data_IF_511354184352
#
_entry.id   IF_511354184352
#
_cell.length_a   1.000
_cell.length_b   1.000
_cell.length_c   1.000
_cell.angle_alpha   90.00
_cell.angle_beta   90.00
_cell.angle_gamma   90.00
#
_symmetry.space_group_name_H-M   'P 1'
#
loop_
_entity.id
_entity.type
_entity.pdbx_description
1 polymer ?
#
# COMPACT_ATOMS: atom_id res chain seq x y z
N UNK A 1 9.18 11.04 -9.38
CA UNK A 1 8.72 10.15 -10.49
C UNK A 1 10.19 9.11 -11.34
N UNK A 2 11.10 10.19 -11.45
CA UNK A 2 12.81 9.99 -12.32
C UNK A 2 13.16 8.27 -11.13
N UNK A 3 12.91 8.56 -10.00
CA UNK A 3 14.01 7.82 -9.10
C UNK A 3 13.30 6.50 -9.23
N UNK A 4 12.37 6.08 -9.55
CA UNK A 4 11.50 5.13 -10.11
C UNK A 4 11.64 4.18 -11.21
N UNK A 5 12.43 4.51 -11.80
CA UNK A 5 13.30 4.02 -13.05
C UNK A 5 14.40 3.54 -12.93
N UNK A 6 15.21 4.41 -11.55
CA UNK A 6 16.74 3.89 -11.38
C UNK A 6 16.68 2.37 -10.20
N UNK A 7 17.39 1.47 -10.91
CA UNK A 7 17.50 0.18 -10.23
C UNK A 7 18.52 0.39 -9.18
N UNK A 8 19.03 0.94 -8.40
CA UNK A 8 19.80 1.60 -7.50
C UNK A 8 18.41 1.75 -6.08
N UNK A 9 17.21 2.02 -6.62
CA UNK A 9 16.19 2.94 -5.79
C UNK A 9 15.21 1.59 -5.13
N UNK A 10 15.08 1.97 -3.88
CA UNK A 10 14.00 1.38 -3.30
C UNK A 10 12.53 2.24 -3.02
N UNK A 11 11.38 1.56 -3.40
CA UNK A 11 10.22 2.23 -3.24
C UNK A 11 9.40 1.34 -2.26
N UNK A 12 9.40 2.09 -0.98
CA UNK A 12 7.74 1.38 0.32
C UNK A 12 6.76 1.77 0.08
N UNK A 13 5.95 1.10 0.54
CA UNK A 13 4.99 1.28 0.39
C UNK A 13 4.51 1.54 2.45
N UNK A 14 4.55 2.73 2.96
CA UNK A 14 4.17 2.88 4.12
C UNK A 14 2.82 2.63 4.40
N UNK A 15 1.76 2.51 3.63
CA UNK A 15 0.49 2.58 4.06
C UNK A 15 0.27 0.87 4.70
N UNK A 16 -1.23 0.96 5.00
CA UNK A 16 -1.63 -0.30 5.12
C UNK A 16 -1.99 -1.33 4.22
N UNK A 17 -1.80 -2.28 4.65
CA UNK A 17 -1.89 -3.55 3.47
C UNK A 17 -3.01 -3.25 2.60
N UNK A 18 -4.32 -2.80 3.41
CA UNK A 18 -5.64 -2.86 2.59
C UNK A 18 -5.48 -1.68 1.83
N UNK A 19 -4.82 -0.75 2.17
CA UNK A 19 -4.94 0.77 0.83
C UNK A 19 -3.80 0.28 -0.35
N UNK A 20 -2.89 -0.76 0.24
CA UNK A 20 -1.68 -1.03 -1.21
C UNK A 20 -2.60 -1.98 -1.83
N UNK A 21 -3.44 -2.70 -1.75
CA UNK A 21 -4.18 -3.45 -1.98
C UNK A 21 -5.17 -3.25 -3.32
N UNK A 22 -5.47 -1.78 -2.86
CA UNK A 22 -6.75 -1.34 -4.12
C UNK A 22 -5.60 -0.28 -5.18
N UNK A 23 -4.35 -0.17 -4.41
CA UNK A 23 -3.42 1.09 -5.37
C UNK A 23 -1.80 1.00 -4.88
N UNK A 24 -1.11 1.28 -5.60
CA UNK A 24 0.27 0.93 -5.41
C UNK A 24 0.81 1.72 -6.55
N UNK A 25 2.39 2.13 -6.62
CA UNK A 25 3.11 2.70 -7.46
C UNK A 25 3.82 1.21 -8.03
N UNK A 26 3.79 0.98 -9.13
CA UNK A 26 4.63 -0.19 -9.53
C UNK A 26 5.80 0.32 -11.07
N UNK A 27 6.97 0.28 -10.53
CA UNK A 27 8.05 0.99 -10.69
C UNK A 27 8.57 0.01 -11.88
N UNK A 28 9.10 0.84 -13.36
CA UNK A 28 9.10 0.11 -14.52
C UNK A 28 9.96 -1.00 -14.71
N UNK A 29 10.03 -1.96 -15.18
CA UNK A 29 10.90 -3.12 -16.03
C UNK A 29 12.39 -2.62 -15.47
N UNK A 30 12.73 -3.10 -14.44
CA UNK A 30 14.18 -2.93 -14.63
C UNK A 30 15.15 -1.43 -13.62
N UNK A 31 13.74 -0.78 -13.60
CA UNK A 31 13.68 0.45 -12.07
C UNK A 31 13.96 0.10 -10.79
N UNK A 32 12.84 0.98 -9.85
CA UNK A 32 13.27 0.62 -8.33
C UNK A 32 12.57 -0.39 -8.14
N UNK A 33 12.93 -0.90 -6.77
CA UNK A 33 11.85 -2.45 -6.13
C UNK A 33 11.23 -2.02 -5.06
N UNK A 34 10.16 -2.46 -5.62
CA UNK A 34 8.83 -2.27 -4.61
C UNK A 34 8.78 -3.01 -3.74
N UNK A 35 8.72 -2.78 -2.42
CA UNK A 35 8.38 -2.88 -1.07
C UNK A 35 7.04 -2.43 -0.88
N UNK A 36 6.28 -3.71 0.09
CA UNK A 36 5.15 -3.74 0.56
C UNK A 36 5.32 -4.14 2.21
N UNK A 37 5.48 -3.52 2.98
CA UNK A 37 5.75 -4.41 4.37
C UNK A 37 3.86 -5.25 4.70
N UNK A 38 3.34 -4.96 4.15
CA UNK A 38 1.99 -5.91 4.23
C UNK A 38 1.36 -5.68 6.12
N UNK A 39 1.57 -4.58 6.56
CA UNK A 39 1.13 -4.12 7.38
C UNK A 39 -0.13 -4.01 7.78
N UNK A 40 -0.88 -4.47 8.77
CA UNK A 40 -2.25 -4.19 9.52
C UNK A 40 -2.73 -2.68 9.83
N UNK A 41 -1.48 -2.27 10.35
CA UNK A 41 -1.78 -0.77 11.12
C UNK A 41 0.33 -0.21 11.05
N UNK A 42 0.13 0.39 11.24
CA UNK A 42 1.35 1.32 11.10
C UNK A 42 2.47 1.35 12.28
N UNK A 43 1.58 0.12 13.70
CA UNK A 43 2.53 -0.58 14.69
C UNK A 43 3.40 -1.53 14.13
N UNK A 44 3.32 -2.21 12.85
CA UNK A 44 4.07 -3.08 12.56
C UNK A 44 5.41 -2.76 11.59
N UNK A 45 5.51 -1.45 11.11
CA UNK A 45 6.33 -1.16 10.47
C UNK A 45 7.68 -0.88 10.76
N UNK A 46 7.83 -0.64 12.45
CA UNK A 46 9.22 -0.59 13.04
C UNK A 46 9.70 -2.55 12.97
N UNK A 47 8.88 -2.98 13.08
CA UNK A 47 8.75 -4.83 13.15
C UNK A 47 9.46 -5.02 11.78
N UNK A 48 9.06 -4.96 11.03
CA UNK A 48 9.75 -4.89 9.48
C UNK A 48 10.75 -4.30 9.05
N UNK A 49 10.89 -2.81 9.80
CA UNK A 49 11.68 -2.55 9.19
C UNK A 49 13.24 -2.86 9.80
N UNK A 50 12.94 -3.59 10.60
CA UNK A 50 14.16 -3.57 11.62
C UNK A 50 14.65 -5.89 11.20
N UNK A 51 13.68 -6.48 10.60
CA UNK A 51 13.58 -7.53 9.94
C UNK A 51 14.97 -7.61 9.23
N UNK A 52 16.18 -8.62 9.56
CA UNK A 52 17.31 -8.97 8.92
C UNK A 52 17.00 -9.04 7.48
N UNK A 53 16.05 -9.37 6.52
CA UNK A 53 15.62 -9.34 5.02
C UNK A 53 15.63 -7.82 4.40
N UNK A 54 15.07 -6.99 5.70
CA UNK A 54 14.41 -6.18 5.15
C UNK A 54 15.54 -4.90 4.94
N UNK A 55 16.39 -5.26 6.18
CA UNK A 55 17.95 -4.48 6.39
C UNK A 55 18.57 -4.94 5.05
N UNK A 56 18.87 -6.11 4.46
CA UNK A 56 19.60 -6.12 3.36
C UNK A 56 19.07 -5.85 2.06
N UNK A 57 17.65 -5.96 1.91
CA UNK A 57 17.12 -4.61 0.80
C UNK A 57 16.99 -3.65 0.52
N UNK A 58 17.45 -2.66 1.82
CA UNK A 58 17.53 -1.66 1.82
C UNK A 58 19.58 -1.38 1.91
N UNK A 59 20.27 -1.97 2.18
CA UNK A 59 21.72 -1.58 2.30
C UNK A 59 22.34 -1.17 0.80
N UNK A 60 22.63 -0.20 0.96
CA UNK A 60 23.25 0.52 -0.28
C UNK A 60 22.25 0.96 -1.13
N UNK A 61 21.05 0.95 -0.70
CA UNK A 61 20.16 2.08 -1.73
C UNK A 61 19.49 3.14 -1.47
N UNK A 62 19.00 3.65 -2.36
CA UNK A 62 18.18 4.91 -2.00
C UNK A 62 16.96 4.48 -2.29
N UNK A 63 16.38 4.57 -0.74
CA UNK A 63 15.27 4.65 -0.05
C UNK A 63 14.31 5.25 -0.39
N UNK A 64 13.03 5.43 -0.84
CA UNK A 64 12.12 6.03 -1.44
C UNK A 64 10.89 5.56 -0.78
N UNK A 65 10.08 6.53 0.05
CA UNK A 65 9.04 6.29 0.73
C UNK A 65 7.92 7.12 0.31
N UNK A 66 6.46 6.41 0.28
CA UNK A 66 5.21 7.40 0.13
C UNK A 66 4.08 6.66 1.04
N UNK A 67 3.37 7.18 1.28
CA UNK A 67 1.31 7.67 2.00
C UNK A 67 0.83 7.94 1.35
N UNK A 68 -0.16 8.32 1.39
CA UNK A 68 -1.65 9.15 1.18
C UNK A 68 -1.06 10.81 0.83
N UNK A 69 -0.86 11.17 2.11
CA UNK A 69 -0.77 12.54 1.83
C UNK A 69 0.52 13.03 2.56
N UNK A 70 1.82 11.84 2.88
CA UNK A 70 2.89 12.31 3.14
C UNK A 70 3.60 12.56 4.74
N UNK A 71 2.37 12.72 5.59
CA UNK A 71 2.63 12.33 6.98
C UNK A 71 3.38 11.06 7.54
N UNK A 72 2.65 9.80 7.56
CA UNK A 72 3.08 8.68 7.76
C UNK A 72 4.69 8.54 7.50
N UNK A 73 5.31 9.07 5.87
CA UNK A 73 6.15 9.13 5.50
C UNK A 73 7.41 10.09 6.83
N UNK A 74 7.08 10.95 6.89
CA UNK A 74 8.29 11.73 7.96
C UNK A 74 8.36 10.45 9.24
N UNK A 75 7.38 10.09 10.00
CA UNK A 75 7.85 9.33 10.97
C UNK A 75 8.47 8.28 10.49
N UNK A 76 8.42 7.45 9.31
CA UNK A 76 9.19 6.25 8.63
C UNK A 76 10.24 6.32 8.43
N UNK A 77 10.71 7.90 7.54
CA UNK A 77 12.29 7.69 7.40
C UNK A 77 13.05 8.76 8.78
N UNK A 78 12.13 9.11 9.64
CA UNK A 78 13.27 9.75 10.86
C UNK A 78 13.25 8.43 11.48
N UNK A 79 12.45 6.97 11.80
CA UNK A 79 12.85 5.97 12.28
C UNK A 79 14.23 5.52 11.49
N UNK A 80 14.03 5.35 10.39
CA UNK A 80 15.15 4.93 9.33
C UNK A 80 16.42 5.46 9.66
N UNK A 81 16.39 6.82 9.54
CA UNK A 81 17.50 7.71 9.90
C UNK A 81 18.00 7.69 11.31
N UNK A 82 16.95 6.99 12.27
CA UNK A 82 17.79 6.54 13.38
C UNK A 82 18.59 5.35 13.84
N UNK A 83 17.96 5.03 12.81
CA UNK A 83 18.24 3.33 12.90
C UNK A 83 20.09 3.20 12.31
N UNK A 84 20.16 4.31 11.15
CA UNK A 84 21.43 4.54 10.18
C UNK A 84 22.37 5.23 11.66
N UNK A 85 21.94 6.09 12.24
CA UNK A 85 22.90 6.82 12.93
C UNK A 85 23.50 5.72 14.30
N UNK A 86 22.43 4.41 14.46
CA UNK A 86 22.93 3.97 15.63
C UNK A 86 24.31 3.08 15.21
N UNK A 87 23.98 3.31 13.97
CA UNK A 87 25.16 1.81 13.35
C UNK A 87 24.85 0.36 13.37
N UNK A 88 23.19 0.59 13.02
CA UNK A 88 22.43 -0.64 13.28
C UNK A 88 22.99 -0.86 12.02
N UNK A 89 22.67 -2.39 11.75
CA UNK A 89 23.81 -2.78 10.14
C UNK A 89 22.91 -2.48 8.94
N UNK A 90 21.92 -1.48 8.76
CA UNK A 90 21.67 -0.39 7.48
C UNK A 90 22.26 0.86 7.61
N UNK A 91 22.70 0.67 6.27
CA UNK A 91 23.51 1.77 5.37
C UNK A 91 22.76 2.01 4.01
N UNK A 92 22.26 3.32 3.95
CA UNK A 92 21.55 3.92 2.50
C UNK A 92 21.95 4.19 1.78
N UNK A 93 21.77 4.53 0.65
CA UNK A 93 22.87 5.95 -0.34
C UNK A 93 21.52 7.26 -0.17
N UNK A 94 21.12 7.49 0.89
CA UNK A 94 19.96 8.55 1.09
C UNK A 94 18.44 7.82 1.16
N UNK A 95 17.72 8.68 1.80
CA UNK A 95 15.90 8.49 2.82
C UNK A 95 15.08 9.31 1.66
N UNK A 96 14.35 9.13 1.06
CA UNK A 96 13.68 10.10 0.55
C UNK A 96 12.03 9.92 0.42
N UNK A 97 11.18 10.55 0.53
CA UNK A 97 9.70 10.84 0.33
C UNK A 97 9.03 11.47 -0.60
N UNK A 98 7.98 10.87 -1.30
CA UNK A 98 7.01 11.65 -2.15
C UNK A 98 6.50 12.99 -1.62
N UNK A 99 6.99 14.28 -1.82
CA UNK A 99 6.17 15.34 -1.25
C UNK A 99 4.74 15.30 -1.29
N UNK A 100 3.84 15.17 -0.62
CA UNK A 100 2.72 15.28 -0.51
C UNK A 100 1.87 14.11 -0.75
N UNK A 101 2.52 12.66 -0.94
CA UNK A 101 1.94 11.72 -1.47
C UNK A 101 1.34 11.46 -2.45
N UNK A 102 0.79 10.56 -2.61
CA UNK A 102 0.04 9.79 -3.50
C UNK A 102 -1.36 11.20 -4.32
N UNK A 103 -1.82 11.70 -3.18
CA UNK A 103 -2.74 12.73 -4.04
C UNK A 103 -1.91 14.00 -4.67
N UNK A 104 -0.46 14.46 -4.17
CA UNK A 104 0.39 15.15 -4.98
C UNK A 104 0.33 14.78 -6.53
N UNK A 105 0.77 13.47 -6.06
CA UNK A 105 1.70 12.71 -7.35
C UNK A 105 0.78 12.36 -8.41
N UNK A 106 -0.57 12.20 -7.96
CA UNK A 106 -2.06 12.04 -8.77
C UNK A 106 -1.91 13.37 -9.61
N UNK A 107 -1.96 14.50 -8.94
CA UNK A 107 -2.05 16.15 -9.24
C UNK A 107 -1.40 16.33 -10.36
N UNK A 108 0.02 15.57 -10.19
CA UNK A 108 0.83 16.14 -11.27
C UNK A 108 0.89 15.38 -12.41
N UNK A 109 0.63 14.07 -12.11
CA UNK A 109 0.73 13.09 -13.42
C UNK A 109 -0.65 12.67 -13.90
N UNK A 110 -1.95 13.27 -13.96
CA UNK A 110 -3.12 13.33 -13.93
C UNK A 110 -3.49 11.78 -14.73
N UNK A 111 -2.68 11.07 -15.86
CA UNK A 111 -2.29 9.91 -16.57
C UNK A 111 -2.23 8.36 -15.31
N UNK A 112 -1.85 9.18 -13.79
CA UNK A 112 -1.08 8.19 -13.02
C UNK A 112 -0.01 7.64 -13.21
N UNK A 113 1.31 7.88 -13.81
CA UNK A 113 2.55 7.83 -14.15
C UNK A 113 3.03 6.13 -13.75
N UNK A 114 3.52 5.96 -12.72
CA UNK A 114 3.62 4.60 -12.31
C UNK A 114 2.49 3.99 -11.33
N UNK A 115 1.37 4.86 -10.87
CA UNK A 115 0.54 4.58 -9.68
C UNK A 115 -0.40 3.51 -10.62
N UNK A 116 -0.74 2.57 -10.07
CA UNK A 116 -1.61 1.75 -10.49
C UNK A 116 -2.68 1.60 -9.36
N UNK A 117 -4.52 1.60 -10.02
CA UNK A 117 -5.79 1.57 -8.98
C UNK A 117 -5.75 2.69 -8.36
N UNK A 118 -6.71 2.56 -7.31
CA UNK A 118 -7.06 3.54 -6.04
C UNK A 118 -6.17 4.11 -4.97
N UNK A 119 -6.36 5.36 -4.69
CA UNK A 119 -5.72 5.82 -3.20
C UNK A 119 -7.12 5.95 -2.59
N UNK A 120 -6.37 4.84 -1.35
CA UNK A 120 -7.73 5.03 -0.08
C UNK A 120 -7.69 6.28 0.17
N UNK A 121 -8.66 6.88 0.31
CA UNK A 121 -8.61 8.19 1.65
C UNK A 121 -9.38 7.67 2.87
N UNK A 122 -8.98 8.64 3.68
CA UNK A 122 -9.63 8.17 5.02
C UNK A 122 -10.42 9.03 5.03
N UNK A 123 -10.90 10.30 4.54
CA UNK A 123 -11.92 10.85 4.14
C UNK A 123 -13.28 11.06 3.79
N UNK A 124 -14.14 11.26 3.88
CA UNK A 124 -15.66 11.10 3.35
C UNK A 124 -15.64 10.88 1.58
N UNK A 125 -14.82 11.61 1.52
CA UNK A 125 -14.18 11.20 -0.29
C UNK A 125 -14.80 10.00 -0.90
N UNK A 126 -14.08 9.01 -0.02
CA UNK A 126 -13.94 7.55 -0.69
C UNK A 126 -12.22 7.34 -1.10
N UNK A 127 -12.39 6.92 -2.48
CA UNK A 127 -10.73 6.37 -3.26
C UNK A 127 -11.04 7.62 -4.44
N UNK A 128 -9.40 8.22 -4.39
CA UNK A 128 -8.96 8.63 -5.58
C UNK A 128 -8.35 8.03 -6.24
N UNK A 129 -8.80 7.91 -8.13
CA UNK A 129 -8.22 7.35 -8.95
C UNK A 129 -7.60 8.40 -10.03
N UNK A 130 -6.44 7.92 -10.87
CA UNK A 130 -5.94 9.17 -12.03
C UNK A 130 -7.31 9.39 -13.16
N UNK A 131 -7.45 11.16 -13.14
CA UNK A 131 -8.52 11.39 -13.90
C UNK A 131 -8.78 11.32 -15.21
N UNK A 132 -7.93 10.30 -16.22
CA UNK A 132 -7.42 10.10 -17.35
C UNK A 132 -7.83 8.78 -17.59
N UNK A 133 -8.00 7.73 -16.58
CA UNK A 133 -8.43 6.29 -16.58
C UNK A 133 -9.78 5.90 -16.71
N UNK A 134 -10.19 5.49 -17.57
CA UNK A 134 -11.45 4.36 -17.73
C UNK A 134 -11.84 3.82 -15.59
N UNK A 135 -12.78 3.75 -15.06
CA UNK A 135 -12.69 2.76 -13.86
C UNK A 135 -12.77 1.45 -14.63
N UNK A 136 -13.43 0.61 -15.32
CA UNK A 136 -12.93 -0.60 -15.38
C UNK A 136 -11.40 -1.50 -15.93
N UNK A 137 -10.66 -0.15 -16.29
CA UNK A 137 -9.15 -0.47 -16.20
C UNK A 137 -8.67 -0.51 -14.83
N UNK A 138 -8.92 0.44 -14.19
CA UNK A 138 -8.21 0.80 -12.69
C UNK A 138 -8.58 -0.04 -12.11
N UNK A 139 -9.86 -1.00 -11.78
CA UNK A 139 -10.64 -2.28 -11.15
C UNK A 139 -9.63 -3.08 -11.23
N UNK A 140 -9.21 -3.61 -12.49
CA UNK A 140 -7.92 -4.53 -12.76
C UNK A 140 -6.70 -4.58 -12.81
N UNK A 141 -5.87 -3.13 -12.29
CA UNK A 141 -4.61 -2.85 -12.33
C UNK A 141 -4.12 -3.82 -11.77
N UNK A 142 -4.27 -3.63 -10.16
CA UNK A 142 -4.27 -3.87 -8.82
C UNK A 142 -4.47 -6.15 -9.03
N UNK A 143 -5.20 -6.21 -9.42
CA UNK A 143 -5.52 -7.39 -9.02
C UNK A 143 -6.50 -8.06 -7.87
N UNK A 144 -6.88 -6.68 -7.09
CA UNK A 144 -7.70 -7.07 -6.10
C UNK A 144 -9.02 -8.02 -6.39
N UNK A 145 -9.57 -8.59 -5.23
CA UNK A 145 -11.01 -9.11 -5.80
C UNK A 145 -11.86 -9.54 -4.16
N UNK A 146 -13.16 -9.03 -4.73
CA UNK A 146 -13.93 -9.35 -4.02
C UNK A 146 -13.86 -10.39 -2.47
N UNK A 147 -13.72 -10.68 -1.44
CA UNK A 147 -13.42 -11.45 -0.02
C UNK A 147 -14.58 -12.67 -0.47
N UNK A 148 -15.50 -12.84 -1.22
CA UNK A 148 -16.43 -13.44 -1.23
C UNK A 148 -16.28 -14.56 -2.10
N UNK A 149 -16.58 -13.99 -3.45
CA UNK A 149 -17.09 -14.78 -4.73
C UNK A 149 -15.53 -14.73 -5.64
N UNK A 150 -14.43 -13.73 -5.55
CA UNK A 150 -13.10 -13.47 -5.74
C UNK A 150 -13.49 -13.01 -7.46
N UNK A 151 -14.58 -12.10 -7.60
CA UNK A 151 -14.50 -11.07 -8.40
C UNK A 151 -14.05 -10.20 -8.64
N UNK A 152 -12.98 -9.23 -9.25
CA UNK A 152 -12.53 -7.80 -9.70
C UNK A 152 -12.82 -7.10 -9.03
N UNK A 153 -12.86 -6.38 -8.15
CA UNK A 153 -13.27 -5.40 -6.98
C UNK A 153 -12.10 -4.94 -6.58
N UNK A 154 -12.32 -3.24 -6.18
CA UNK A 154 -11.35 -2.59 -6.26
C UNK A 154 -11.49 -1.46 -5.60
N UNK A 155 -13.05 -1.40 -5.03
CA UNK A 155 -13.22 -0.26 -3.42
C UNK A 155 -13.64 -1.54 -2.25
N UNK A 156 -13.20 -0.22 -1.31
CA UNK A 156 -13.93 -0.40 -0.27
C UNK A 156 -15.96 -0.01 0.07
N UNK A 157 -16.78 -0.89 -0.23
CA UNK A 157 -18.22 -0.13 0.27
C UNK A 157 -18.68 -0.94 0.89
N UNK A 158 -19.01 -0.10 2.11
CA UNK A 158 -19.60 -0.40 3.43
C UNK A 158 -18.57 -0.73 4.16
N UNK A 159 -19.14 -1.20 5.70
CA UNK A 159 -18.34 -1.32 6.59
C UNK A 159 -18.00 -2.73 7.15
N UNK A 160 -17.41 -3.44 6.09
CA UNK A 160 -17.18 -4.69 6.02
C UNK A 160 -15.19 -4.68 6.57
N UNK A 161 -15.59 -6.01 7.59
CA UNK A 161 -14.39 -6.07 8.14
C UNK A 161 -13.87 -7.06 8.47
N UNK A 162 -12.20 -7.35 8.39
CA UNK A 162 -11.98 -9.06 8.40
C UNK A 162 -12.52 -9.65 9.84
N UNK A 163 -12.86 -10.67 9.62
CA UNK A 163 -13.68 -11.35 11.32
C UNK A 163 -12.56 -11.83 11.92
N UNK A 164 -11.30 -12.17 11.97
CA UNK A 164 -10.31 -12.18 12.44
C UNK A 164 -9.93 -11.43 13.73
N UNK A 165 -10.20 -11.72 14.94
CA UNK A 165 -10.34 -10.54 16.43
C UNK A 165 -9.19 -9.74 16.38
N UNK A 166 -7.44 -10.57 15.49
CA UNK A 166 -6.85 -9.77 15.66
C UNK A 166 -6.75 -8.83 14.82
N UNK A 167 -7.21 -8.79 13.67
CA UNK A 167 -6.69 -8.47 12.12
C UNK A 167 -7.88 -7.48 12.28
N UNK A 168 -9.28 -7.35 11.92
CA UNK A 168 -9.98 -6.48 11.61
C UNK A 168 -10.12 -5.50 10.68
N UNK A 169 -9.12 -5.31 9.86
CA UNK A 169 -8.87 -4.55 8.36
C UNK A 169 -10.30 -4.51 7.72
N UNK A 170 -10.29 -3.84 7.13
CA UNK A 170 -11.29 -3.31 6.08
C UNK A 170 -10.93 -4.88 4.68
N UNK A 171 -12.45 -5.47 4.61
CA UNK A 171 -12.37 -5.97 3.21
C UNK A 171 -13.12 -5.71 2.33
N UNK A 172 -13.00 -5.92 1.12
CA UNK A 172 -13.19 -6.12 -0.44
C UNK A 172 -14.36 -6.83 -0.20
N UNK A 173 -16.04 -5.94 -0.48
CA UNK A 173 -16.97 -6.92 -1.05
C UNK A 173 -18.10 -6.04 -1.89
N UNK A 174 -17.81 -7.07 -2.94
CA UNK A 174 -18.73 -6.63 -4.49
C UNK A 174 -20.09 -6.36 -4.21
N UNK A 175 -20.81 -5.47 -5.00
CA UNK A 175 -22.23 -5.07 -4.64
C UNK A 175 -23.14 -6.10 -4.76
N UNK A 176 -22.73 -7.49 -5.57
CA UNK A 176 -23.35 -8.72 -5.97
C UNK A 176 -23.33 -9.81 -4.65
N UNK A 177 -22.02 -9.58 -3.71
CA UNK A 177 -21.71 -9.80 -2.35
C UNK A 177 -22.50 -9.46 -0.83
N UNK A 178 -23.19 -8.04 -1.33
CA UNK A 178 -23.10 -7.30 -0.15
C UNK A 178 -24.08 -8.21 0.66
N UNK A 179 -25.32 -8.39 0.23
CA UNK A 179 -26.80 -9.24 1.00
C UNK A 179 -26.12 -9.88 1.96
N UNK A 180 -25.07 -11.03 1.71
CA UNK A 180 -24.60 -12.16 2.04
C UNK A 180 -23.41 -11.75 3.04
N UNK A 181 -22.66 -11.08 2.82
CA UNK A 181 -21.36 -10.19 3.54
C UNK A 181 -22.31 -9.68 4.61
N UNK A 182 -23.42 -9.01 4.58
CA UNK A 182 -23.85 -8.21 5.82
C UNK A 182 -25.02 -9.30 6.34
N UNK A 183 -25.51 -11.06 5.78
CA UNK A 183 -26.28 -11.52 6.76
C UNK A 183 -25.29 -12.68 6.76
N UNK A 184 -25.39 -13.98 6.45
CA UNK A 184 -25.08 -15.40 6.76
C UNK A 184 -23.50 -15.19 7.01
N UNK A 185 -22.70 -14.12 6.04
CA UNK A 185 -20.96 -14.74 6.16
C UNK A 185 -20.47 -13.13 7.04
N UNK A 186 -21.39 -12.79 7.96
CA UNK A 186 -20.57 -11.42 8.67
C UNK A 186 -19.53 -11.62 9.46
N UNK A 187 -19.32 -13.04 9.82
CA UNK A 187 -18.35 -13.36 10.56
C UNK A 187 -17.38 -14.22 10.10
N UNK A 188 -17.40 -14.16 8.67
CA UNK A 188 -16.36 -15.53 8.22
C UNK A 188 -15.40 -14.81 7.04
N UNK A 189 -16.09 -13.20 6.81
CA UNK A 189 -15.07 -12.47 5.89
C UNK A 189 -14.03 -12.60 6.54
N UNK A 190 -12.88 -12.87 5.61
CA UNK A 190 -11.35 -12.82 5.81
C UNK A 190 -10.76 -11.94 4.51
N UNK A 191 -9.82 -11.24 5.54
CA UNK A 191 -8.68 -10.20 4.38
C UNK A 191 -7.83 -11.16 3.80
N UNK A 192 -6.84 -10.84 2.85
CA UNK A 192 -6.09 -11.61 1.84
C UNK A 192 -4.65 -11.90 2.93
N UNK A 193 -4.21 -11.25 4.14
CA UNK A 193 -3.38 -11.67 4.70
C UNK A 193 -3.94 -12.82 5.56
N UNK A 194 -5.20 -12.91 5.81
CA UNK A 194 -5.60 -13.81 6.71
C UNK A 194 -6.16 -15.34 6.21
N UNK A 195 -6.06 -15.14 5.11
CA UNK A 195 -6.24 -16.00 4.28
C UNK A 195 -4.64 -16.74 3.81
N UNK A 196 -4.01 -15.97 3.78
CA UNK A 196 -2.63 -16.43 3.46
C UNK A 196 -1.70 -16.83 4.77
N UNK A 197 -2.56 -16.84 5.85
CA UNK A 197 -1.93 -17.00 7.42
C UNK A 197 -0.34 -16.32 7.58
N UNK A 198 -0.68 -14.92 6.84
CA UNK A 198 0.54 -13.24 7.30
C UNK A 198 0.17 -13.07 8.36
#
# INVERSE_FOLDING_TARGET
HKMLGESDTVVIDVRNFYETNIGRIEPPKGGAAFLDPKMRNSREFPKWLNAPETKEKLKGKKVMMYCTGGIRCERASALLSQMERAADDVQTQGIYHVRGGIDRYLKTFPGGGYWKGRNYLFDLRGEQQAEDKDERVVEKETGSVCCVCKFPFALYKGKHACSDKACKVPVIVCDGCRRRADGELKNTLKCPLCEQNI
#
